data_IF_966744831626
#
_entry.id   IF_966744831626
#
_cell.length_a   1.000
_cell.length_b   1.000
_cell.length_c   1.000
_cell.angle_alpha   90.00
_cell.angle_beta   90.00
_cell.angle_gamma   90.00
#
_symmetry.space_group_name_H-M   'P 1'
#
loop_
_entity.id
_entity.type
_entity.pdbx_description
1 polymer ?
#
# COMPACT_ATOMS: atom_id res chain seq x y z
N UNK A 1 -7.49 -9.80 -50.12
CA UNK A 1 -6.15 -8.78 -50.36
C UNK A 1 -6.17 -8.42 -48.49
N UNK A 2 -5.41 -9.12 -47.83
CA UNK A 2 -3.98 -8.68 -47.49
C UNK A 2 -3.77 -7.21 -47.48
N UNK A 3 -3.36 -6.95 -46.05
CA UNK A 3 -2.27 -6.41 -45.86
C UNK A 3 -2.35 -6.40 -43.86
N UNK A 4 -1.10 -7.14 -43.89
CA UNK A 4 -0.96 -7.33 -41.95
C UNK A 4 0.24 -5.79 -42.59
N UNK A 5 0.93 -5.26 -41.07
CA UNK A 5 1.57 -4.50 -41.09
C UNK A 5 1.89 -4.93 -39.52
N UNK A 6 3.68 -4.98 -39.64
CA UNK A 6 4.47 -5.70 -38.91
C UNK A 6 4.87 -4.45 -38.01
N UNK A 7 5.44 -4.96 -36.55
CA UNK A 7 5.97 -4.35 -35.65
C UNK A 7 7.17 -3.58 -35.83
N UNK A 8 7.51 -2.91 -35.35
CA UNK A 8 8.70 -2.03 -35.12
C UNK A 8 9.05 -1.99 -33.30
N UNK A 9 10.07 -2.60 -33.53
CA UNK A 9 11.08 -2.34 -31.93
C UNK A 9 11.99 -2.12 -32.06
N UNK A 10 12.46 -0.76 -31.56
CA UNK A 10 13.62 -0.56 -31.31
C UNK A 10 14.04 -0.39 -29.60
N UNK A 11 15.22 -1.57 -29.56
CA UNK A 11 16.85 -1.63 -30.04
C UNK A 11 17.42 -0.79 -28.75
N UNK A 12 17.89 -2.30 -27.58
CA UNK A 12 19.27 -2.06 -27.09
C UNK A 12 20.44 -1.22 -27.33
N UNK A 13 20.67 -0.38 -26.14
CA UNK A 13 22.04 0.16 -26.33
C UNK A 13 22.49 -0.15 -24.77
N UNK A 14 23.78 -0.92 -25.34
CA UNK A 14 24.82 -1.08 -24.14
C UNK A 14 25.87 -0.28 -24.36
N UNK A 15 26.15 -0.56 -23.16
CA UNK A 15 27.88 -0.15 -22.34
C UNK A 15 28.45 1.31 -22.93
N UNK A 16 29.03 1.91 -22.40
CA UNK A 16 30.55 2.79 -22.27
C UNK A 16 30.49 2.88 -20.96
N UNK A 17 31.66 2.39 -20.51
CA UNK A 17 32.16 2.02 -19.10
C UNK A 17 33.23 3.48 -19.47
N UNK A 18 33.48 4.13 -18.55
CA UNK A 18 34.94 5.05 -18.46
C UNK A 18 35.10 5.27 -16.90
N UNK A 19 36.22 4.47 -16.58
CA UNK A 19 36.99 4.72 -15.38
C UNK A 19 38.19 5.44 -15.37
N UNK A 20 38.10 6.92 -15.23
CA UNK A 20 39.19 7.84 -14.85
C UNK A 20 40.13 8.30 -13.61
N UNK A 21 40.02 7.63 -12.77
CA UNK A 21 40.72 8.17 -11.71
C UNK A 21 41.07 9.64 -10.80
N UNK A 22 41.71 9.90 -9.71
CA UNK A 22 42.26 10.75 -9.23
C UNK A 22 41.91 12.13 -8.95
N UNK A 23 42.36 12.76 -7.36
CA UNK A 23 42.23 13.86 -6.79
C UNK A 23 42.13 13.72 -5.31
N UNK A 24 42.96 13.01 -4.23
CA UNK A 24 43.76 14.15 -3.96
C UNK A 24 42.83 14.68 -2.63
N UNK A 25 43.18 15.10 -1.87
CA UNK A 25 42.92 15.36 -0.22
C UNK A 25 42.23 16.81 -0.04
N UNK A 26 41.57 17.02 1.29
CA UNK A 26 41.23 17.53 1.99
C UNK A 26 41.14 17.14 3.43
N UNK A 27 42.79 17.13 4.20
CA UNK A 27 42.60 17.52 5.85
C UNK A 27 41.66 18.55 6.25
N UNK A 28 40.87 18.14 7.41
CA UNK A 28 39.89 18.93 7.86
C UNK A 28 39.73 18.37 9.57
N UNK A 29 40.96 18.58 10.25
CA UNK A 29 40.80 17.65 12.01
C UNK A 29 39.74 19.05 12.70
N UNK A 30 38.65 19.06 12.20
CA UNK A 30 37.44 20.15 12.85
C UNK A 30 37.84 19.70 14.66
N UNK A 31 38.60 20.35 15.33
CA UNK A 31 39.24 20.85 16.70
C UNK A 31 37.60 21.26 16.90
N UNK A 32 36.29 20.72 17.98
CA UNK A 32 35.57 21.19 18.40
C UNK A 32 35.72 20.87 19.95
N UNK A 33 36.12 21.78 20.62
CA UNK A 33 36.54 21.79 22.26
C UNK A 33 35.72 23.04 22.20
N UNK A 34 34.09 22.89 23.15
CA UNK A 34 33.40 23.74 23.11
C UNK A 34 33.19 23.22 24.72
N UNK A 35 33.70 24.07 25.90
CA UNK A 35 32.97 23.25 27.39
C UNK A 35 31.20 23.89 27.59
N UNK A 36 30.70 22.97 27.51
CA UNK A 36 29.42 23.09 28.16
C UNK A 36 28.96 22.80 29.48
N UNK A 37 28.67 23.72 30.32
CA UNK A 37 28.39 23.14 31.47
C UNK A 37 27.66 22.11 31.80
N UNK A 38 27.98 21.00 32.56
CA UNK A 38 27.57 20.15 33.15
C UNK A 38 25.75 20.35 33.83
N UNK A 39 25.05 20.45 33.70
CA UNK A 39 23.50 20.06 34.04
C UNK A 39 23.77 18.67 33.89
N UNK A 40 23.04 18.28 35.58
CA UNK A 40 22.99 17.06 35.87
C UNK A 40 21.55 16.92 35.49
N UNK A 41 21.13 16.31 34.39
CA UNK A 41 20.01 15.90 33.75
C UNK A 41 20.43 14.22 34.43
N UNK A 42 19.31 13.98 35.73
CA UNK A 42 18.79 12.97 35.87
C UNK A 42 17.97 12.07 34.79
N UNK A 43 18.56 10.94 34.43
CA UNK A 43 18.40 9.55 33.24
C UNK A 43 16.90 9.26 33.85
N UNK A 44 15.80 10.10 33.75
CA UNK A 44 14.50 9.27 33.43
C UNK A 44 14.77 8.66 32.16
N UNK A 45 14.38 7.04 32.33
CA UNK A 45 14.78 6.31 31.32
C UNK A 45 13.58 6.65 30.21
N UNK A 46 13.72 7.78 29.52
CA UNK A 46 13.13 8.12 28.43
C UNK A 46 13.08 6.53 27.57
N UNK A 47 12.13 5.47 27.30
CA UNK A 47 12.03 4.37 26.84
C UNK A 47 12.70 4.32 25.18
N UNK A 48 14.01 4.38 25.00
CA UNK A 48 14.10 3.88 23.73
C UNK A 48 13.60 2.92 22.79
N UNK A 49 12.32 3.89 22.06
CA UNK A 49 11.39 2.52 21.44
C UNK A 49 12.62 2.52 20.14
N UNK A 50 12.32 1.01 20.18
CA UNK A 50 13.13 -0.03 19.74
C UNK A 50 12.39 0.32 18.51
N UNK A 51 12.88 0.89 17.20
CA UNK A 51 12.57 0.54 15.95
C UNK A 51 12.35 -0.49 14.87
N UNK A 52 12.47 -1.83 15.99
CA UNK A 52 12.50 -3.23 15.37
C UNK A 52 11.38 -3.56 15.99
N UNK A 53 10.31 -2.97 16.50
CA UNK A 53 8.71 -3.25 16.83
C UNK A 53 8.12 -3.78 15.26
N UNK A 54 8.05 -4.91 14.91
CA UNK A 54 7.24 -5.06 13.85
C UNK A 54 6.01 -4.33 13.74
N UNK A 55 5.35 -3.76 12.16
CA UNK A 55 4.10 -3.37 12.49
C UNK A 55 2.62 -4.04 13.36
N UNK A 56 2.56 -3.16 14.54
CA UNK A 56 1.08 -3.88 14.93
C UNK A 56 0.13 -3.94 13.87
N UNK A 57 0.04 -4.95 13.49
CA UNK A 57 -0.88 -4.97 12.13
C UNK A 57 -2.43 -5.20 12.40
N UNK A 58 -3.34 -4.52 12.20
CA UNK A 58 -5.11 -4.92 12.45
C UNK A 58 -5.38 -5.69 13.22
N UNK A 59 -6.10 -5.98 14.25
CA UNK A 59 -6.45 -7.22 14.40
C UNK A 59 -8.39 -7.21 14.39
N UNK A 60 -8.89 -8.05 13.52
CA UNK A 60 -9.87 -8.06 13.18
C UNK A 60 -11.10 -8.23 14.79
N UNK A 61 -12.37 -7.80 14.10
CA UNK A 61 -13.56 -8.28 15.90
C UNK A 61 -13.60 -9.49 15.41
N UNK A 62 -14.13 -10.08 16.57
CA UNK A 62 -14.77 -11.16 16.81
C UNK A 62 -15.70 -12.06 15.40
N UNK A 63 -15.93 -11.18 15.19
CA UNK A 63 -16.86 -11.46 13.61
C UNK A 63 -16.29 -11.18 12.80
N UNK A 64 -14.95 -11.40 12.33
CA UNK A 64 -14.01 -11.32 11.72
C UNK A 64 -13.48 -9.94 10.82
N UNK A 65 -14.47 -8.56 11.55
CA UNK A 65 -14.53 -7.56 10.70
C UNK A 65 -13.08 -6.67 10.88
N UNK A 66 -12.80 -6.19 10.10
CA UNK A 66 -11.57 -5.04 10.20
C UNK A 66 -12.08 -3.84 10.32
N UNK A 67 -11.82 -2.86 11.59
CA UNK A 67 -11.82 -1.73 11.61
C UNK A 67 -10.94 -0.58 10.77
N UNK A 68 -11.00 0.70 10.47
CA UNK A 68 -10.45 1.62 10.07
C UNK A 68 -8.74 1.60 10.77
N UNK A 69 -8.26 1.37 10.05
CA UNK A 69 -6.88 1.58 10.57
C UNK A 69 -6.06 2.31 9.18
N UNK A 70 -4.74 2.63 9.88
CA UNK A 70 -3.90 2.95 8.58
C UNK A 70 -2.94 2.29 7.57
N UNK A 71 -3.35 0.92 7.73
CA UNK A 71 -2.63 -0.44 7.24
C UNK A 71 -3.16 -0.29 5.36
N UNK A 72 -1.68 -0.12 4.97
CA UNK A 72 -1.81 -0.07 3.84
C UNK A 72 -1.52 -1.19 2.73
N UNK A 73 -0.76 -2.42 3.03
CA UNK A 73 -0.68 -3.06 2.23
C UNK A 73 -1.79 -4.72 2.54
N UNK A 74 -2.17 -5.71 1.94
CA UNK A 74 -3.17 -6.37 2.60
C UNK A 74 -2.94 -7.73 1.23
N UNK A 75 -2.89 -9.10 1.90
CA UNK A 75 -3.36 -9.94 1.05
C UNK A 75 -4.50 -10.99 0.62
N UNK A 76 -4.77 -11.18 0.13
CA UNK A 76 -6.07 -11.49 -0.53
C UNK A 76 -6.00 -13.16 -0.07
N UNK A 77 -6.99 -13.57 0.91
CA UNK A 77 -7.18 -15.32 1.75
C UNK A 77 -8.27 -15.76 1.31
N UNK A 78 -9.25 -15.27 0.72
CA UNK A 78 -10.76 -15.58 -0.03
C UNK A 78 -10.12 -17.58 -0.23
N UNK A 79 -10.90 -17.99 0.21
CA UNK A 79 -10.78 -19.69 -0.09
C UNK A 79 -11.53 -20.32 -1.66
N UNK A 80 -12.53 -19.23 -1.56
CA UNK A 80 -12.73 -19.56 -2.86
C UNK A 80 -12.06 -19.52 -3.89
N UNK A 81 -11.97 -20.58 -5.19
CA UNK A 81 -10.97 -21.02 -5.94
C UNK A 81 -11.23 -20.03 -7.23
N UNK A 82 -12.62 -19.07 -7.01
CA UNK A 82 -12.51 -18.39 -8.01
C UNK A 82 -12.16 -17.08 -7.59
N UNK A 83 -11.45 -16.56 -7.00
CA UNK A 83 -10.53 -15.25 -6.06
C UNK A 83 -11.77 -14.41 -5.27
N UNK A 84 -11.31 -13.58 -4.76
CA UNK A 84 -12.12 -12.68 -4.05
C UNK A 84 -12.60 -11.64 -4.89
N UNK A 85 -13.80 -11.28 -5.39
CA UNK A 85 -14.62 -10.09 -5.90
C UNK A 85 -13.83 -9.27 -5.51
N UNK A 86 -13.82 -7.90 -6.35
CA UNK A 86 -13.57 -6.27 -6.42
C UNK A 86 -14.65 -5.50 -7.19
N UNK A 87 -15.58 -5.00 -6.11
CA UNK A 87 -16.65 -4.30 -6.98
C UNK A 87 -15.95 -2.82 -7.09
N UNK A 88 -16.60 -2.51 -8.18
CA UNK A 88 -16.64 -0.99 -8.88
C UNK A 88 -17.76 -0.22 -9.41
N UNK A 89 -17.44 0.93 -9.87
CA UNK A 89 -17.94 1.82 -10.51
C UNK A 89 -17.19 2.69 -11.35
N UNK A 90 -17.97 2.65 -12.62
CA UNK A 90 -17.24 3.33 -13.24
C UNK A 90 -16.91 5.19 -13.13
N UNK A 91 -16.25 5.43 -11.76
CA UNK A 91 -16.32 6.51 -11.09
C UNK A 91 -14.41 6.42 -10.15
N UNK A 92 -13.64 7.62 -10.52
CA UNK A 92 -12.45 7.71 -9.29
C UNK A 92 -12.96 7.59 -7.70
N UNK A 93 -11.92 7.58 -7.14
CA UNK A 93 -12.18 7.25 -5.89
C UNK A 93 -12.45 8.72 -5.40
N UNK A 94 -11.68 10.23 -5.72
CA UNK A 94 -12.22 11.62 -5.77
C UNK A 94 -13.64 11.84 -6.07
N UNK A 95 -14.29 11.37 -7.26
CA UNK A 95 -15.29 11.32 -7.66
C UNK A 95 -16.59 10.52 -6.53
N UNK A 96 -15.91 9.26 -5.87
CA UNK A 96 -16.77 8.55 -5.40
C UNK A 96 -16.85 9.17 -3.94
N UNK A 97 -15.58 9.53 -3.37
CA UNK A 97 -15.80 9.88 -1.91
C UNK A 97 -16.58 11.67 -2.20
N UNK A 98 -16.35 12.51 -3.01
CA UNK A 98 -17.45 13.76 -3.18
C UNK A 98 -18.17 13.89 -2.76
N UNK A 99 -18.98 14.95 -1.63
CA UNK A 99 -20.26 15.11 -1.34
C UNK A 99 -21.03 15.48 -2.02
N UNK A 100 -20.70 16.19 -3.14
CA UNK A 100 -20.83 16.76 -3.89
C UNK A 100 -22.13 15.73 -5.15
N UNK A 101 -21.47 14.10 -4.66
CA UNK A 101 -21.70 13.11 -6.00
C UNK A 101 -22.81 12.47 -4.96
N UNK A 102 -23.88 12.05 -5.11
CA UNK A 102 -24.70 11.22 -4.68
C UNK A 102 -24.96 9.85 -5.28
N UNK A 103 -23.34 9.28 -4.34
CA UNK A 103 -22.80 7.96 -4.30
C UNK A 103 -23.66 7.01 -3.32
N UNK A 104 -24.30 6.14 -3.52
CA UNK A 104 -24.76 5.39 -2.97
C UNK A 104 -23.52 3.73 -2.49
N UNK A 105 -23.31 4.13 -0.94
CA UNK A 105 -22.51 3.28 -1.16
C UNK A 105 -22.90 1.84 -0.73
N UNK A 106 -23.37 1.13 -1.38
CA UNK A 106 -24.06 -0.24 -1.49
C UNK A 106 -23.39 -1.33 -1.87
N UNK A 107 -21.56 -1.48 -1.53
CA UNK A 107 -20.86 -1.54 -2.71
C UNK A 107 -20.87 -3.07 -2.77
N UNK A 108 -21.73 -3.97 -1.77
CA UNK A 108 -22.37 -5.71 -1.97
C UNK A 108 -22.59 -5.77 -3.44
N UNK A 109 -23.98 -4.41 -4.10
CA UNK A 109 -24.65 -4.43 -5.21
C UNK A 109 -24.21 -3.96 -6.14
N UNK A 110 -22.72 -3.24 -6.54
CA UNK A 110 -21.74 -3.07 -7.23
C UNK A 110 -21.95 -3.97 -8.25
N UNK A 111 -21.06 -3.55 -9.44
CA UNK A 111 -20.48 -4.49 -10.27
C UNK A 111 -19.43 -5.36 -10.12
N UNK A 112 -19.05 -6.57 -10.26
CA UNK A 112 -17.63 -7.21 -10.24
C UNK A 112 -16.82 -6.74 -11.19
N UNK A 113 -15.92 -5.74 -11.12
CA UNK A 113 -15.00 -5.45 -12.54
C UNK A 113 -13.44 -6.33 -11.89
N UNK A 114 -13.25 -6.95 -11.47
CA UNK A 114 -12.31 -7.96 -11.08
C UNK A 114 -11.95 -8.84 -9.72
N UNK A 115 -11.18 -9.55 -10.48
CA UNK A 115 -10.86 -10.64 -8.93
C UNK A 115 -9.44 -10.56 -8.41
N UNK A 116 -9.33 -10.96 -7.57
CA UNK A 116 -7.77 -11.17 -6.50
C UNK A 116 -7.63 -12.53 -6.37
N UNK A 117 -6.63 -13.39 -6.47
CA UNK A 117 -6.32 -14.51 -6.67
C UNK A 117 -5.73 -14.89 -5.22
N UNK A 118 -6.38 -15.77 -4.71
CA UNK A 118 -5.69 -16.51 -3.33
C UNK A 118 -4.35 -16.14 -2.94
N UNK A 119 -3.22 -15.61 -1.92
CA UNK A 119 -2.33 -15.15 -1.70
C UNK A 119 -1.73 -14.20 -2.91
N UNK A 120 -2.56 -13.80 -3.19
CA UNK A 120 -2.38 -12.57 -4.14
C UNK A 120 -2.30 -10.99 -3.02
N UNK A 121 -0.87 -10.58 -3.34
CA UNK A 121 -0.79 -8.94 -2.49
C UNK A 121 -1.59 -8.31 -3.07
N UNK A 122 -1.70 -6.90 -2.38
CA UNK A 122 -2.33 -5.93 -2.68
C UNK A 122 -2.23 -4.46 -2.25
N UNK A 123 -2.29 -3.54 -2.18
CA UNK A 123 -1.89 -2.00 -1.79
C UNK A 123 -3.19 -0.81 -1.92
N UNK A 124 -3.69 -0.19 -0.94
CA UNK A 124 -4.64 0.71 -1.25
C UNK A 124 -4.26 1.85 -0.78
N UNK A 125 -5.07 2.54 -1.19
CA UNK A 125 -4.99 4.19 -1.08
C UNK A 125 -6.04 4.59 0.26
N UNK A 126 -5.36 5.43 1.36
CA UNK A 126 -5.87 5.90 2.46
C UNK A 126 -6.67 6.98 1.90
N UNK A 127 -7.70 7.16 2.58
CA UNK A 127 -8.10 8.25 2.33
C UNK A 127 -8.03 9.70 3.17
N UNK A 128 -8.54 10.60 2.94
CA UNK A 128 -7.95 12.04 3.45
C UNK A 128 -8.14 11.69 5.08
N UNK A 129 -8.72 11.29 5.72
CA UNK A 129 -8.67 11.01 6.89
C UNK A 129 -7.15 9.81 7.34
N UNK A 130 -6.34 9.45 6.53
CA UNK A 130 -5.77 8.70 6.88
C UNK A 130 -5.76 7.32 7.17
N UNK A 131 -7.14 6.33 6.65
CA UNK A 131 -7.87 5.52 7.32
C UNK A 131 -8.34 4.84 5.71
N UNK A 132 -7.59 3.09 5.45
CA UNK A 132 -8.32 2.60 4.68
C UNK A 132 -9.25 1.72 4.42
N UNK A 133 -10.20 1.59 5.66
CA UNK A 133 -11.65 1.06 5.81
C UNK A 133 -12.72 2.42 5.46
N UNK A 134 -13.45 1.76 4.87
CA UNK A 134 -14.68 2.54 4.71
C UNK A 134 -16.01 1.35 4.88
N UNK A 135 -17.35 2.25 5.18
CA UNK A 135 -18.68 1.71 5.48
C UNK A 135 -18.97 1.78 4.48
N UNK A 136 -20.20 0.60 4.24
CA UNK A 136 -21.59 0.74 3.03
C UNK A 136 -22.55 1.09 4.10
N UNK A 137 -23.86 1.30 2.85
CA UNK A 137 -24.64 1.11 3.60
C UNK A 137 -25.23 0.54 4.74
N UNK A 138 -24.83 -1.25 4.53
CA UNK A 138 -25.19 -2.08 5.89
C UNK A 138 -24.31 -2.10 6.44
N UNK A 139 -23.22 -1.08 6.43
CA UNK A 139 -22.40 -1.28 7.95
C UNK A 139 -21.20 -2.35 7.66
N UNK A 140 -20.75 -2.23 6.59
CA UNK A 140 -20.14 -3.39 6.48
C UNK A 140 -18.81 -3.09 6.15
N UNK A 141 -17.63 -3.47 6.47
CA UNK A 141 -16.57 -2.34 6.06
C UNK A 141 -16.19 -3.21 5.11
N UNK A 142 -15.58 -2.24 3.55
CA UNK A 142 -14.55 -2.34 2.77
C UNK A 142 -13.79 -1.88 2.54
N UNK A 143 -12.57 -2.04 1.57
CA UNK A 143 -11.29 -1.84 1.37
C UNK A 143 -10.87 -1.52 -0.05
N UNK A 144 -10.71 -0.32 -0.47
CA UNK A 144 -10.40 0.44 -1.81
C UNK A 144 -9.14 -0.05 -2.00
N UNK A 145 -8.88 -1.04 -2.93
CA UNK A 145 -7.91 -1.71 -3.98
C UNK A 145 -7.27 -0.60 -4.94
N UNK A 146 -6.24 0.34 -5.12
CA UNK A 146 -5.73 1.03 -5.93
C UNK A 146 -4.23 0.59 -6.66
N UNK A 147 -3.52 -0.53 -6.56
CA UNK A 147 -2.91 -1.25 -7.02
C UNK A 147 -2.81 -0.58 -8.42
N UNK A 148 -1.66 0.50 -8.78
CA UNK A 148 -1.69 1.48 -9.89
C UNK A 148 -1.05 0.73 -11.14
N UNK A 149 0.11 0.08 -10.42
CA UNK A 149 1.53 -0.52 -11.31
C UNK A 149 0.74 -1.33 -12.17
N UNK A 150 -0.84 -2.33 -11.85
CA UNK A 150 -1.27 -2.94 -12.99
C UNK A 150 -0.54 -4.46 -12.89
N UNK A 151 0.07 -4.78 -12.37
CA UNK A 151 1.09 -5.54 -12.51
C UNK A 151 0.71 -6.81 -11.44
N UNK A 152 -0.43 -6.21 -10.38
CA UNK A 152 -0.70 -7.43 -9.11
C UNK A 152 -2.05 -7.56 -9.11
N UNK A 153 -3.00 -7.10 -10.18
CA UNK A 153 -4.34 -7.54 -10.34
C UNK A 153 -5.46 -6.24 -10.36
N UNK A 154 -6.71 -6.19 -9.99
CA UNK A 154 -7.42 -4.82 -9.85
C UNK A 154 -7.15 -4.17 -9.32
N UNK A 155 -7.78 -2.77 -9.86
CA UNK A 155 -7.85 -1.24 -8.79
C UNK A 155 -8.55 -1.22 -9.07
N UNK A 156 -8.98 0.46 -8.43
CA UNK A 156 -10.21 1.18 -8.34
C UNK A 156 -11.24 0.57 -7.93
N UNK A 157 -11.20 -0.55 -7.29
CA UNK A 157 -12.75 -1.34 -7.05
C UNK A 157 -12.34 -1.55 -5.24
N UNK A 158 -13.41 -2.45 -4.51
CA UNK A 158 -13.69 -2.60 -3.09
C UNK A 158 -13.95 -3.74 -2.36
N UNK A 159 -13.20 -4.54 -1.99
CA UNK A 159 -13.26 -6.18 -1.48
C UNK A 159 -13.13 -5.55 -0.06
N UNK A 160 -14.26 -6.97 0.60
CA UNK A 160 -15.07 -6.67 1.98
C UNK A 160 -13.51 -6.66 3.19
N UNK A 161 -13.74 -6.13 4.06
CA UNK A 161 -12.78 -6.35 4.86
C UNK A 161 -13.16 -7.17 5.92
N UNK A 162 -13.21 -8.26 5.85
CA UNK A 162 -12.79 -9.66 6.87
C UNK A 162 -11.89 -10.64 6.31
N UNK A 163 -11.22 -10.94 7.83
CA UNK A 163 -10.50 -12.18 7.95
C UNK A 163 -10.69 -12.99 7.14
N UNK A 164 -11.63 -13.51 6.32
CA UNK A 164 -11.90 -14.63 5.86
C UNK A 164 -11.65 -14.14 4.84
N UNK A 165 -11.69 -13.01 4.13
CA UNK A 165 -11.06 -12.74 2.52
C UNK A 165 -9.59 -11.75 2.33
N UNK A 166 -9.34 -10.98 3.59
CA UNK A 166 -8.73 -10.33 3.21
C UNK A 166 -7.92 -10.82 5.40
N UNK A 167 -6.25 -10.15 4.54
CA UNK A 167 -5.43 -10.32 6.12
C UNK A 167 -4.64 -9.20 5.82
N UNK A 168 -4.06 -8.31 6.67
CA UNK A 168 -3.29 -7.62 6.59
C UNK A 168 -1.27 -7.69 6.75
N UNK A 169 -0.70 -7.35 5.77
CA UNK A 169 0.90 -7.65 5.85
C UNK A 169 1.66 -6.71 5.92
N UNK A 170 3.22 -6.74 6.66
CA UNK A 170 4.16 -5.99 6.68
C UNK A 170 4.48 -5.33 5.19
N UNK A 171 4.44 -4.15 4.91
CA UNK A 171 5.46 -3.80 3.43
C UNK A 171 6.55 -4.47 3.26
N UNK A 172 6.99 -5.50 4.86
CA UNK A 172 8.43 -5.70 4.28
C UNK A 172 7.92 -7.35 3.80
N UNK A 173 6.79 -7.50 4.20
CA UNK A 173 6.31 -9.08 3.46
C UNK A 173 5.95 -8.68 2.16
N UNK A 174 5.35 -7.53 1.85
CA UNK A 174 4.70 -7.17 0.65
C UNK A 174 5.75 -7.21 -0.58
N UNK A 175 6.97 -6.79 -0.21
CA UNK A 175 8.28 -6.08 -1.17
C UNK A 175 8.96 -7.17 -1.49
N UNK A 176 8.57 -8.88 -0.72
CA UNK A 176 9.01 -9.76 -1.21
C UNK A 176 8.60 -10.70 -2.16
N UNK A 177 7.25 -10.57 -2.66
CA UNK A 177 6.40 -11.22 -2.84
C UNK A 177 6.62 -10.70 -5.19
#
# INVERSE_FOLDING_TARGET
>A
MITNIIKANPGTVRKLSALLILGVIWMGTVACESTSLAFKQNPTKTPVVAQNAEPNLPKPLENGDYRRSPQITWEAVNADSNGLNCHGLDLSYEELIDPRNSVKFDIQNWPIVGKLKQGQDFEINLGPAGFGVVYDTQQNPWIYVENLAGENGPSHCFVRANSRFVKPISVKAFNQG
#
